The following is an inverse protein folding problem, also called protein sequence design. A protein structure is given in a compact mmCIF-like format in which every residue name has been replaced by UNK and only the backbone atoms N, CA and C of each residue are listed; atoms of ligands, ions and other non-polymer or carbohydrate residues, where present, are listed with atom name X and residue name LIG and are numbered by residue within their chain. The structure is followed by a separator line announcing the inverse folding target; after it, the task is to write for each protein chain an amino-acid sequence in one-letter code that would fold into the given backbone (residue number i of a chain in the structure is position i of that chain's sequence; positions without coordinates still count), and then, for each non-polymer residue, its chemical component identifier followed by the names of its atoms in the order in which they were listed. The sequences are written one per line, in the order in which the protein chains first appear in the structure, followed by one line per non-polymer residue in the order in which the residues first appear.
data_IF_596531435105
#
_entry.id   IF_596531435105
#
_cell.length_a   1.000
_cell.length_b   1.000
_cell.length_c   1.000
_cell.angle_alpha   90.00
_cell.angle_beta   90.00
_cell.angle_gamma   90.00
#
_symmetry.space_group_name_H-M   'P 1'
#
loop_
_entity.id
_entity.type
_entity.pdbx_description
1 polymer ?
#
# COMPACT_ATOMS: atom_id res chain seq x y z
N UNK A 1 -7.26 -0.86 -10.17
CA UNK A 1 -7.48 -1.77 -9.86
C UNK A 1 -7.47 -3.16 -10.98
N UNK A 2 -8.18 -3.37 -11.84
CA UNK A 2 -8.65 -4.27 -12.33
C UNK A 2 -6.86 -5.80 -12.53
N UNK A 3 -6.57 -4.64 -13.43
CA UNK A 3 -5.07 -4.80 -13.88
C UNK A 3 -4.13 -5.56 -13.34
N UNK A 4 -4.32 -4.57 -11.90
CA UNK A 4 -3.39 -5.23 -10.70
C UNK A 4 -3.91 -6.25 -9.94
N UNK A 5 -5.12 -6.70 -10.18
CA UNK A 5 -5.86 -7.79 -8.82
C UNK A 5 -5.54 -9.08 -10.28
N UNK A 6 -5.30 -9.14 -11.37
CA UNK A 6 -4.98 -9.93 -11.90
C UNK A 6 -3.45 -10.47 -12.24
N UNK A 7 -2.94 -9.49 -12.16
CA UNK A 7 -1.31 -9.83 -12.23
C UNK A 7 -0.90 -10.18 -11.04
N UNK A 8 -1.66 -9.70 -9.37
CA UNK A 8 -1.00 -10.22 -8.66
C UNK A 8 -1.77 -11.64 -8.37
N UNK A 9 -2.71 -12.37 -8.74
CA UNK A 9 -3.53 -13.50 -9.09
C UNK A 9 -2.72 -14.46 -9.69
N UNK A 10 -1.93 -13.52 -10.94
CA UNK A 10 -1.74 -14.24 -12.05
C UNK A 10 -0.08 -15.11 -11.14
N UNK A 11 0.59 -14.06 -9.96
CA UNK A 11 1.60 -14.44 -9.81
C UNK A 11 1.64 -15.59 -8.58
N UNK A 12 0.32 -15.77 -7.77
CA UNK A 12 0.65 -16.96 -6.76
C UNK A 12 -0.04 -18.39 -7.82
N UNK A 13 -0.47 -18.29 -8.28
CA UNK A 13 -1.52 -18.94 -9.25
C UNK A 13 -1.77 -19.25 -10.81
N UNK A 14 -2.75 -19.48 -11.54
CA UNK A 14 -2.49 -19.81 -12.95
C UNK A 14 -3.89 -18.32 -13.68
N UNK A 15 -3.59 -18.40 -15.43
CA UNK A 15 -3.78 -18.12 -16.14
C UNK A 15 -5.54 -17.23 -16.04
N UNK A 16 -6.25 -19.10 -15.34
CA UNK A 16 -7.86 -18.86 -15.48
C UNK A 16 -8.33 -18.43 -13.82
N UNK A 17 -7.43 -18.88 -12.75
CA UNK A 17 -7.53 -18.22 -11.60
C UNK A 17 -7.35 -16.66 -11.90
N UNK A 18 -6.31 -16.30 -12.14
CA UNK A 18 -6.13 -14.63 -12.55
C UNK A 18 -7.17 -14.08 -12.87
N UNK A 19 -7.81 -14.66 -14.30
CA UNK A 19 -8.96 -14.11 -14.79
C UNK A 19 -10.40 -14.15 -13.63
N UNK A 20 -10.57 -15.07 -13.28
CA UNK A 20 -11.66 -15.22 -12.20
C UNK A 20 -11.67 -14.43 -11.44
N UNK A 21 -10.16 -14.23 -10.45
CA UNK A 21 -10.03 -13.05 -9.66
C UNK A 21 -10.42 -11.94 -10.01
N UNK A 22 -9.91 -11.23 -10.98
CA UNK A 22 -10.27 -10.17 -12.43
C UNK A 22 -11.57 -9.66 -12.39
N UNK A 23 -12.14 -10.63 -12.79
CA UNK A 23 -13.96 -10.56 -13.46
C UNK A 23 -14.21 -10.53 -11.61
N UNK A 24 -14.14 -11.23 -11.04
CA UNK A 24 -14.60 -10.57 -9.15
C UNK A 24 -14.76 -9.63 -8.80
N UNK A 25 -13.86 -8.63 -8.69
CA UNK A 25 -13.07 -7.57 -8.51
C UNK A 25 -13.59 -6.84 -9.50
N UNK A 26 -14.14 -6.83 -10.41
CA UNK A 26 -15.05 -5.88 -11.76
C UNK A 26 -16.47 -6.06 -11.38
N UNK A 27 -17.05 -7.35 -10.88
CA UNK A 27 -18.61 -7.04 -10.65
C UNK A 27 -19.02 -6.96 -8.86
N UNK A 28 -17.68 -6.60 -7.87
CA UNK A 28 -17.93 -6.42 -6.63
C UNK A 28 -18.61 -5.21 -6.30
N UNK A 29 -19.76 -5.42 -5.86
CA UNK A 29 -20.77 -4.61 -5.23
C UNK A 29 -20.02 -3.47 -4.53
N UNK A 30 -19.30 -3.39 -3.35
CA UNK A 30 -18.72 -2.34 -3.26
C UNK A 30 -17.93 -1.33 -3.90
N UNK A 31 -16.66 -2.38 -4.77
CA UNK A 31 -15.99 -1.77 -5.24
C UNK A 31 -16.82 -0.68 -6.40
N UNK A 32 -17.58 -1.02 -6.95
CA UNK A 32 -18.75 -0.27 -8.27
C UNK A 32 -19.05 0.95 -6.95
N UNK A 33 -19.51 0.94 -6.07
CA UNK A 33 -20.30 2.39 -5.42
C UNK A 33 -19.25 2.99 -4.97
N UNK A 34 -18.14 2.65 -4.57
CA UNK A 34 -16.68 3.33 -4.27
C UNK A 34 -16.32 3.88 -5.39
N UNK A 35 -16.19 3.51 -6.89
CA UNK A 35 -16.04 3.74 -8.11
C UNK A 35 -17.13 5.43 -8.33
N UNK A 36 -18.22 4.84 -7.78
CA UNK A 36 -19.21 5.09 -8.49
C UNK A 36 -19.37 7.16 -7.68
N UNK A 37 -18.63 6.84 -6.81
CA UNK A 37 -18.56 8.00 -5.72
C UNK A 37 -20.02 8.27 -5.05
N UNK A 38 -20.73 7.18 -4.71
CA UNK A 38 -22.33 7.44 -4.02
C UNK A 38 -22.32 7.27 -2.75
N UNK A 39 -21.09 7.64 -1.90
CA UNK A 39 -21.24 8.13 -0.15
C UNK A 39 -20.19 9.05 -0.77
N UNK A 40 -20.31 10.05 1.09
CA UNK A 40 -19.55 10.87 1.14
C UNK A 40 -17.68 9.76 1.36
N UNK A 41 -16.55 10.72 1.23
CA UNK A 41 -14.81 9.62 1.28
C UNK A 41 -15.11 8.20 0.42
N UNK A 42 -16.07 8.28 -0.62
CA UNK A 42 -15.28 6.89 -1.26
C UNK A 42 -14.68 7.39 -2.39
N UNK A 43 -13.94 8.73 -2.93
CA UNK A 43 -12.80 8.78 -3.74
C UNK A 43 -11.56 8.44 -2.88
N UNK A 44 -11.68 9.44 -1.96
CA UNK A 44 -10.22 8.35 -0.77
C UNK A 44 -10.15 6.77 -0.87
N UNK A 45 -11.49 6.69 -0.75
CA UNK A 45 -11.13 4.52 -0.79
C UNK A 45 -10.89 4.15 -1.88
N UNK A 46 -11.23 4.49 -3.05
CA UNK A 46 -10.47 4.02 -4.01
C UNK A 46 -9.38 4.42 -4.63
N UNK A 47 -9.13 5.71 -4.31
CA UNK A 47 -7.32 5.62 -4.22
C UNK A 47 -6.77 5.01 -3.16
N UNK A 48 -7.18 4.84 -2.09
CA UNK A 48 -6.36 3.72 -1.26
C UNK A 48 -6.45 2.61 -1.57
N UNK A 49 -7.39 1.64 -2.17
CA UNK A 49 -7.65 0.63 -2.62
C UNK A 49 -6.53 0.57 -3.99
N UNK A 50 -6.60 1.03 -4.91
CA UNK A 50 -5.58 1.67 -6.24
C UNK A 50 -3.93 1.64 -5.17
N UNK A 51 -3.78 2.49 -4.56
CA UNK A 51 -2.16 2.31 -3.84
C UNK A 51 -1.96 1.34 -3.02
N UNK A 52 -2.52 0.27 -2.24
CA UNK A 52 -2.46 -0.57 -1.59
C UNK A 52 -2.05 -1.49 -2.53
N UNK A 53 -3.06 -2.17 -3.77
CA UNK A 53 -2.46 -3.14 -4.82
C UNK A 53 -1.58 -2.84 -5.81
N UNK A 54 -1.24 -1.50 -5.76
CA UNK A 54 -0.15 -1.00 -6.52
C UNK A 54 1.28 -1.45 -6.32
N UNK A 55 1.30 -0.82 -4.89
CA UNK A 55 2.10 -1.42 -3.65
C UNK A 55 2.72 -2.89 -4.05
N UNK A 56 1.51 -3.71 -3.93
CA UNK A 56 2.21 -4.96 -3.43
C UNK A 56 2.16 -5.75 -4.73
N UNK A 57 1.91 -5.08 -5.87
CA UNK A 57 2.01 -5.39 -7.52
C UNK A 57 3.58 -5.12 -7.37
N UNK A 58 3.70 -3.38 -7.29
CA UNK A 58 5.57 -3.49 -7.50
C UNK A 58 6.38 -4.27 -6.39
N UNK A 59 6.05 -4.72 -5.48
CA UNK A 59 7.04 -5.65 -4.31
C UNK A 59 6.51 -6.29 -5.17
N UNK A 60 5.72 -7.20 -5.66
CA UNK A 60 6.47 -8.65 -7.07
C UNK A 60 6.80 -8.62 -7.65
N UNK A 61 6.94 -7.19 -8.42
CA UNK A 61 8.07 -7.01 -9.70
C UNK A 61 9.37 -6.51 -9.03
N UNK A 62 9.72 -6.15 -7.95
CA UNK A 62 10.55 -6.12 -7.43
C UNK A 62 11.21 -8.00 -7.20
N UNK A 63 10.28 -8.83 -6.33
CA UNK A 63 10.72 -10.01 -6.60
C UNK A 63 11.32 -11.03 -7.68
N UNK A 64 10.37 -10.33 -8.51
CA UNK A 64 11.01 -11.23 -10.16
C UNK A 64 12.05 -10.96 -10.55
N UNK A 65 12.44 -9.24 -10.57
CA UNK A 65 13.16 -8.56 -11.38
C UNK A 65 14.51 -8.28 -10.65
N UNK A 66 14.60 -8.13 -9.18
CA UNK A 66 15.61 -7.90 -8.40
C UNK A 66 15.99 -6.71 -8.45
N UNK A 67 15.27 -5.18 -9.00
CA UNK A 67 15.07 -4.39 -9.52
C UNK A 67 15.09 -2.93 -8.32
N UNK A 68 15.83 -2.67 -7.38
CA UNK A 68 15.69 -1.54 -6.53
C UNK A 68 14.57 -0.26 -6.53
N UNK A 69 14.70 -0.11 -8.03
CA UNK A 69 13.65 0.86 -8.36
C UNK A 69 11.96 0.39 -8.87
N UNK A 70 12.04 -0.71 -8.73
CA UNK A 70 10.86 -1.34 -7.92
C UNK A 70 10.29 -1.62 -6.67
N UNK A 71 11.32 -1.60 -5.56
CA UNK A 71 10.94 -1.80 -4.11
C UNK A 71 10.57 -0.27 -3.80
N UNK A 72 11.59 0.67 -4.75
CA UNK A 72 11.31 2.20 -3.95
C UNK A 72 9.83 2.62 -4.51
N UNK A 73 9.07 2.60 -5.56
CA UNK A 73 8.38 2.17 -6.47
C UNK A 73 7.12 2.14 -5.36
N UNK A 74 7.06 0.45 -4.94
CA UNK A 74 6.35 0.05 -3.91
C UNK A 74 6.11 0.81 -2.85
N UNK A 75 7.35 1.29 -2.37
CA UNK A 75 7.06 1.95 -0.49
C UNK A 75 6.90 3.75 -1.04
N UNK A 76 6.65 4.09 -2.01
CA UNK A 76 6.26 5.29 -2.45
C UNK A 76 4.51 5.37 -2.65
N UNK A 77 4.55 4.39 -3.24
CA UNK A 77 2.95 3.76 -3.45
C UNK A 77 2.29 3.37 -1.52
N UNK A 78 3.05 2.76 -1.36
CA UNK A 78 2.62 3.19 0.38
C UNK A 78 2.23 4.26 1.13
N UNK A 79 3.44 4.98 0.78
CA UNK A 79 3.28 6.51 1.04
C UNK A 79 1.99 7.35 0.91
N UNK A 80 1.70 7.19 -0.60
CA UNK A 80 0.62 7.87 -1.14
C UNK A 80 -0.84 7.04 0.07
N UNK A 81 -1.07 5.65 -0.01
CA UNK A 81 -1.39 4.92 0.80
C UNK A 81 -1.86 5.77 2.09
N UNK A 82 -0.82 5.89 2.91
CA UNK A 82 -0.67 6.53 4.01
C UNK A 82 -1.57 7.87 4.01
N UNK A 83 -1.67 8.70 2.76
CA UNK A 83 -1.92 10.35 3.32
C UNK A 83 -3.63 9.82 2.56
N UNK A 84 -3.78 8.89 2.11
CA UNK A 84 -5.56 8.24 1.84
C UNK A 84 -6.21 8.09 3.45
N UNK A 85 -5.21 7.09 4.25
CA UNK A 85 -5.73 6.39 5.25
C UNK A 85 -4.73 6.08 5.86
N UNK A 86 -4.57 7.06 7.16
CA UNK A 86 -2.96 6.22 7.83
C UNK A 86 -2.69 5.07 8.50
N UNK A 87 -4.05 4.93 9.36
CA UNK A 87 -3.64 3.58 10.42
C UNK A 87 -3.70 2.19 8.92
N UNK A 88 -4.25 2.14 8.21
CA UNK A 88 -5.07 1.05 7.38
C UNK A 88 -3.98 0.57 6.51
N UNK A 89 -3.33 2.06 6.03
CA UNK A 89 -2.19 1.69 5.13
C UNK A 89 -1.25 0.74 5.70
N UNK A 90 -0.82 0.85 7.13
CA UNK A 90 0.51 0.09 7.60
C UNK A 90 0.28 -1.76 7.11
N UNK A 91 -1.20 -2.17 6.97
CA UNK A 91 -1.42 -3.16 6.33
C UNK A 91 -0.20 -3.52 5.11
N UNK A 92 0.23 -2.72 3.99
CA UNK A 92 0.92 -3.28 3.53
C UNK A 92 2.55 -3.87 3.63
N UNK A 93 2.84 -3.14 4.88
CA UNK A 93 4.14 -3.89 5.94
C UNK A 93 4.73 -4.90 6.05
N UNK A 94 3.37 -5.75 7.20
CA UNK A 94 3.09 -6.91 7.21
C UNK A 94 3.34 -8.02 5.72
N UNK A 95 2.12 -7.54 4.94
CA UNK A 95 2.05 -8.29 3.58
C UNK A 95 3.63 -8.18 2.41
N UNK A 96 4.97 -7.23 2.87
CA UNK A 96 5.63 -6.74 2.26
C UNK A 96 6.34 -7.97 2.67
N UNK A 97 7.06 -7.71 4.19
CA UNK A 97 7.71 -8.68 4.75
C UNK A 97 7.28 -10.68 4.42
N UNK A 98 5.46 -10.58 4.93
CA UNK A 98 5.71 -12.30 4.37
C UNK A 98 5.56 -12.43 2.76
N UNK A 99 5.27 -11.59 1.78
CA UNK A 99 6.10 -12.15 0.56
C UNK A 99 7.34 -11.96 0.17
N UNK A 100 8.58 -11.26 0.95
CA UNK A 100 9.72 -11.55 1.06
C UNK A 100 10.26 -12.62 1.79
N UNK A 101 9.48 -12.78 2.36
CA UNK A 101 9.72 -14.37 3.32
C UNK A 101 9.15 -15.61 2.49
N UNK A 102 8.18 -15.29 2.45
CA UNK A 102 7.83 -16.80 1.21
C UNK A 102 8.61 -16.61 0.26
N UNK A 103 9.27 -15.72 -0.57
CA UNK A 103 10.04 -16.58 -1.82
C UNK A 103 11.38 -15.86 -1.21
N UNK A 104 11.99 -15.52 -0.24
CA UNK A 104 13.24 -15.89 0.59
C UNK A 104 13.26 -16.90 1.44
N UNK A 105 13.80 -18.21 1.59
CA UNK A 105 14.14 -19.07 2.73
C UNK A 105 14.74 -18.33 3.85
N UNK A 106 15.78 -17.49 3.75
CA UNK A 106 16.72 -16.77 4.98
C UNK A 106 16.87 -15.15 4.46
N UNK A 107 16.52 -14.80 5.27
CA UNK A 107 16.92 -13.11 5.71
C UNK A 107 18.41 -12.70 5.45
N UNK A 108 18.84 -12.19 4.47
CA UNK A 108 19.67 -12.06 3.94
C UNK A 108 20.03 -10.06 4.24
N UNK A 109 21.46 -9.58 4.27
CA UNK A 109 21.43 -8.24 4.77
C UNK A 109 21.16 -7.55 3.63
N UNK A 110 20.84 -7.84 2.42
CA UNK A 110 20.37 -6.91 1.51
C UNK A 110 18.72 -6.95 1.64
N UNK A 111 18.29 -7.79 2.25
CA UNK A 111 16.88 -7.80 2.15
C UNK A 111 16.74 -6.83 3.33
N UNK A 112 17.02 -6.56 4.43
CA UNK A 112 17.29 -5.40 5.30
C UNK A 112 17.65 -4.12 4.91
N UNK A 113 18.43 -4.06 4.06
CA UNK A 113 18.66 -2.99 3.14
C UNK A 113 17.11 -2.61 2.41
N UNK A 114 16.89 -3.65 1.59
CA UNK A 114 15.32 -2.92 0.83
C UNK A 114 14.16 -2.93 1.76
N UNK A 115 14.36 -2.98 3.09
CA UNK A 115 13.45 -2.75 3.52
C UNK A 115 13.09 -1.68 4.38
N UNK A 116 14.75 -1.49 4.63
CA UNK A 116 15.16 0.53 5.01
C UNK A 116 15.15 1.18 3.68
N UNK A 117 15.15 0.64 2.44
CA UNK A 117 15.06 1.38 1.11
C UNK A 117 12.98 1.53 1.04
N UNK A 118 12.43 0.30 1.01
CA UNK A 118 11.25 0.89 1.23
C UNK A 118 10.37 1.67 1.85
N UNK A 119 10.57 1.94 3.54
CA UNK A 119 10.23 2.36 3.97
C UNK A 119 11.06 3.97 3.86
N UNK A 120 12.62 4.38 3.63
CA UNK A 120 12.28 5.70 3.41
C UNK A 120 11.76 6.30 2.45
N UNK A 121 11.89 5.31 1.45
CA UNK A 121 10.82 5.58 0.25
C UNK A 121 9.53 5.98 0.71
N UNK A 122 8.61 5.19 1.32
CA UNK A 122 7.77 5.61 1.68
C UNK A 122 7.60 7.20 2.94
N UNK A 123 8.13 7.08 3.34
CA UNK A 123 8.62 8.50 4.52
C UNK A 123 8.81 9.45 3.56
N UNK A 124 9.79 9.43 2.22
CA UNK A 124 9.68 10.37 1.37
C UNK A 124 8.61 11.19 1.39
N UNK A 125 7.30 10.32 0.67
CA UNK A 125 5.73 10.94 0.62
C UNK A 125 5.13 11.72 1.76
N UNK A 126 5.29 10.62 2.97
CA UNK A 126 4.46 11.39 3.82
C UNK A 126 5.24 12.58 4.88
N UNK A 127 6.27 12.26 4.93
CA UNK A 127 6.93 13.73 6.06
C UNK A 127 6.62 14.69 5.77
N UNK A 128 6.86 15.71 4.30
CA UNK A 128 6.76 17.07 4.00
C UNK A 128 5.43 17.64 4.83
N UNK A 129 4.18 16.62 4.25
CA UNK A 129 3.11 16.95 5.04
C UNK A 129 2.95 16.82 6.53
N UNK A 130 3.94 15.91 6.75
CA UNK A 130 3.48 16.07 8.39
C UNK A 130 4.63 17.23 9.42
N UNK A 131 5.61 17.27 8.27
CA UNK A 131 6.33 18.65 8.91
C UNK A 131 5.64 19.54 8.91
N UNK A 132 4.89 20.03 7.70
CA UNK A 132 4.28 21.32 7.19
C UNK A 132 3.16 21.25 8.47
N UNK A 133 2.12 20.46 8.79
CA UNK A 133 0.45 20.70 9.86
C UNK A 133 1.53 20.95 10.78
N UNK A 134 2.89 20.42 11.38
CA UNK A 134 3.46 20.76 13.18
C UNK A 134 3.50 21.90 12.85
N UNK A 135 4.65 22.69 11.86
CA UNK A 135 4.72 23.35 11.98
C UNK A 135 3.66 24.87 11.66
N UNK A 136 2.55 25.10 10.92
CA UNK A 136 1.85 25.47 10.51
C UNK A 136 0.38 25.26 11.24
N UNK A 137 0.36 24.53 11.89
CA UNK A 137 -1.03 23.88 12.65
C UNK A 137 -0.83 23.33 13.85
N UNK A 138 0.12 23.17 15.46
CA UNK A 138 0.61 22.46 16.23
C UNK A 138 -0.65 21.85 17.06
N UNK A 139 -1.31 22.78 17.51
CA UNK A 139 -2.14 22.59 18.16
C UNK A 139 -3.32 21.08 17.64
N UNK A 140 -3.90 21.73 16.45
CA UNK A 140 -4.70 20.64 15.76
C UNK A 140 -3.85 19.63 15.37
N UNK A 141 -2.69 19.30 15.05
CA UNK A 141 -1.86 18.44 14.69
C UNK A 141 -1.45 17.52 16.14
N UNK A 142 -1.65 18.23 17.06
CA UNK A 142 -1.20 17.11 18.68
C UNK A 142 -2.33 16.60 18.72
N UNK A 143 -3.49 17.09 18.58
CA UNK A 143 -5.07 16.94 18.59
C UNK A 143 -5.40 15.55 17.82
N UNK A 144 -5.09 15.65 16.45
CA UNK A 144 -5.04 14.89 15.40
C UNK A 144 -3.98 13.13 15.84
N UNK A 145 -2.63 12.99 16.22
CA UNK A 145 -2.22 12.82 16.94
C UNK A 145 -2.66 11.75 18.07
N UNK A 146 -3.16 12.49 18.95
CA UNK A 146 -3.56 12.43 19.97
C UNK A 146 -4.98 10.52 19.82
N UNK A 147 -5.85 10.99 18.81
CA UNK A 147 -6.96 10.67 18.83
C UNK A 147 -6.53 9.50 18.31
N UNK A 148 -5.21 9.41 17.28
CA UNK A 148 -4.70 8.07 16.65
C UNK A 148 -4.18 7.14 17.69
N UNK A 149 -3.05 7.85 18.51
CA UNK A 149 -2.76 6.76 19.94
C UNK A 149 -3.42 6.20 20.39
N UNK A 150 -5.23 6.51 20.42
CA UNK A 150 -6.21 6.19 21.28
C UNK A 150 -6.84 4.70 20.65
N UNK A 151 -6.33 4.60 19.56
CA UNK A 151 -6.70 2.83 18.86
C UNK A 151 -5.82 2.06 19.26
N UNK A 152 -4.96 2.04 19.98
CA UNK A 152 -3.75 0.85 20.72
C UNK A 152 -4.12 0.94 21.84
N UNK A 153 -4.98 1.73 22.43
CA UNK A 153 -5.08 1.55 24.10
C UNK A 153 -6.32 1.93 24.25
#
# INVERSE_FOLDING_TARGET
GIKLMYDIALYYYNRNTAFIAAFLFTIQGTIIDLAAGRWATDHIDTAFLFFTLASIWFTIRYLKSDKTGNNIAAGLMMGCAIFTKWLPALIILPVWVLLIADAQKTIKLKTLIQLVVFLVSATVVVLPWQLYIRRYFPAEAAIEFGHMGRHFT
#
